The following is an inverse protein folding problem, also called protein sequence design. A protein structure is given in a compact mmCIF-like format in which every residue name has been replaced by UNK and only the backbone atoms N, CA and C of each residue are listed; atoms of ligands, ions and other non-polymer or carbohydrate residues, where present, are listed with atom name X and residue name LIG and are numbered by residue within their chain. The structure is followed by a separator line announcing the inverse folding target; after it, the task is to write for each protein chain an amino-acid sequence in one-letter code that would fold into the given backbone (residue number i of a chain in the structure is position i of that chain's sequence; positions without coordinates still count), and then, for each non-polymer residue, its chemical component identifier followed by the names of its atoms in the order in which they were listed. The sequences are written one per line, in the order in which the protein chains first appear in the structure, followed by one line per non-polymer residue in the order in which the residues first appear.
data_IF_192717999623
#
_entry.id   IF_192717999623
#
_cell.length_a   1.000
_cell.length_b   1.000
_cell.length_c   1.000
_cell.angle_alpha   90.00
_cell.angle_beta   90.00
_cell.angle_gamma   90.00
#
_symmetry.space_group_name_H-M   'P 1'
#
loop_
_entity.id
_entity.type
_entity.pdbx_description
1 polymer ?
#
# COMPACT_ATOMS: atom_id res chain seq x y z
N UNK A 1 -53.74 35.67 -57.69
CA UNK A 1 -52.66 35.28 -57.01
C UNK A 1 -51.92 34.07 -57.89
N UNK A 2 -50.89 34.60 -58.42
CA UNK A 2 -50.16 33.43 -59.52
C UNK A 2 -48.90 32.29 -58.65
N UNK A 3 -49.48 31.31 -58.96
CA UNK A 3 -48.41 30.11 -58.30
C UNK A 3 -47.40 29.54 -58.95
N UNK A 4 -46.19 30.38 -59.00
CA UNK A 4 -44.98 29.72 -59.79
C UNK A 4 -44.28 28.42 -59.22
N UNK A 5 -45.08 27.34 -60.02
CA UNK A 5 -44.59 26.36 -59.67
C UNK A 5 -42.65 26.45 -60.66
N UNK A 6 -41.69 25.94 -60.05
CA UNK A 6 -40.04 26.18 -60.20
C UNK A 6 -40.48 25.17 -61.82
N UNK A 7 -39.68 25.50 -62.97
CA UNK A 7 -39.59 25.02 -63.93
C UNK A 7 -38.69 23.67 -63.00
N UNK A 8 -39.48 22.39 -64.21
CA UNK A 8 -38.69 21.22 -64.03
C UNK A 8 -37.89 21.27 -64.93
N UNK A 9 -36.68 21.62 -64.89
CA UNK A 9 -35.09 21.77 -65.74
C UNK A 9 -34.72 20.38 -65.82
N UNK A 10 -34.78 19.59 -67.08
CA UNK A 10 -34.47 18.38 -67.29
C UNK A 10 -33.30 18.21 -66.57
N UNK A 11 -32.18 18.93 -66.23
CA UNK A 11 -30.98 19.00 -65.18
C UNK A 11 -31.09 18.33 -64.39
N UNK A 12 -32.30 18.23 -63.02
CA UNK A 12 -32.27 17.75 -62.07
C UNK A 12 -32.80 16.03 -62.43
N UNK A 13 -33.72 15.84 -63.79
CA UNK A 13 -33.90 13.96 -63.49
C UNK A 13 -32.51 13.44 -63.49
N UNK A 14 -31.58 13.57 -63.48
CA UNK A 14 -30.77 12.77 -63.72
C UNK A 14 -29.30 12.37 -62.44
N UNK A 15 -30.31 13.38 -61.68
CA UNK A 15 -29.29 13.67 -60.57
C UNK A 15 -30.02 11.75 -59.53
N UNK A 16 -28.94 10.98 -59.69
CA UNK A 16 -29.68 9.53 -59.15
C UNK A 16 -29.53 10.27 -57.33
N UNK A 17 -30.60 10.08 -56.49
CA UNK A 17 -30.39 10.50 -55.08
C UNK A 17 -29.63 9.47 -54.95
N UNK A 18 -28.72 10.07 -54.32
CA UNK A 18 -27.79 9.42 -53.35
C UNK A 18 -28.08 8.48 -52.08
N UNK A 19 -28.24 7.54 -52.53
CA UNK A 19 -28.70 6.61 -51.21
C UNK A 19 -27.67 7.10 -49.69
N UNK A 20 -28.13 7.93 -48.95
CA UNK A 20 -27.86 8.29 -48.04
C UNK A 20 -27.86 6.76 -46.94
N UNK A 21 -26.28 6.35 -47.07
CA UNK A 21 -25.85 5.22 -46.21
C UNK A 21 -26.16 5.14 -44.81
N UNK A 22 -26.88 4.35 -44.68
CA UNK A 22 -27.80 4.06 -43.52
C UNK A 22 -26.54 4.04 -42.51
N UNK A 23 -26.70 4.92 -41.28
CA UNK A 23 -25.82 5.48 -40.45
C UNK A 23 -25.28 3.99 -39.70
N UNK A 24 -23.59 3.65 -39.78
CA UNK A 24 -23.05 2.55 -39.08
C UNK A 24 -23.20 2.89 -38.08
N UNK A 25 -23.90 1.87 -37.08
CA UNK A 25 -24.31 1.33 -35.96
C UNK A 25 -22.70 1.16 -34.85
N UNK A 26 -22.50 2.37 -34.41
CA UNK A 26 -21.25 2.77 -33.91
C UNK A 26 -21.28 1.49 -32.75
N UNK A 27 -22.71 0.94 -31.98
CA UNK A 27 -22.79 -0.33 -31.72
C UNK A 27 -22.90 -1.37 -31.89
N UNK A 28 -21.50 -2.14 -31.08
CA UNK A 28 -21.15 -3.73 -31.72
C UNK A 28 -22.52 -4.45 -31.27
N UNK A 29 -22.81 -5.26 -32.45
CA UNK A 29 -23.28 -6.30 -32.41
C UNK A 29 -23.44 -7.91 -32.15
N UNK A 30 -22.17 -7.60 -32.10
CA UNK A 30 -21.37 -8.83 -31.93
C UNK A 30 -21.01 -9.20 -30.21
N UNK A 31 -21.27 -10.40 -29.63
CA UNK A 31 -20.88 -11.03 -29.09
C UNK A 31 -19.35 -10.43 -28.56
N UNK A 32 -18.50 -10.40 -29.07
CA UNK A 32 -17.26 -10.16 -28.83
C UNK A 32 -16.76 -8.91 -28.19
N UNK A 33 -17.61 -7.64 -28.28
CA UNK A 33 -17.38 -6.69 -26.73
C UNK A 33 -18.26 -7.25 -26.02
N UNK A 34 -19.19 -8.14 -25.55
CA UNK A 34 -19.46 -8.49 -24.04
C UNK A 34 -18.64 -9.28 -23.54
N UNK A 35 -17.75 -10.16 -24.23
CA UNK A 35 -16.10 -10.63 -23.75
C UNK A 35 -14.82 -9.77 -23.52
N UNK A 36 -15.13 -9.09 -24.73
CA UNK A 36 -14.28 -7.85 -24.06
C UNK A 36 -14.25 -7.34 -22.75
N UNK A 37 -15.48 -6.94 -22.39
CA UNK A 37 -16.07 -5.86 -21.44
C UNK A 37 -15.81 -6.89 -20.14
N UNK A 38 -16.32 -8.13 -20.57
CA UNK A 38 -15.64 -8.98 -18.89
C UNK A 38 -14.67 -9.56 -18.64
N UNK A 39 -13.52 -9.73 -19.60
CA UNK A 39 -12.24 -10.18 -19.89
C UNK A 39 -11.75 -8.83 -19.04
N UNK A 40 -12.64 -7.32 -19.36
CA UNK A 40 -11.59 -6.15 -18.91
C UNK A 40 -12.25 -5.63 -17.46
N UNK A 41 -12.97 -6.41 -17.20
CA UNK A 41 -13.98 -6.54 -15.58
C UNK A 41 -13.18 -6.99 -14.50
N UNK A 42 -12.21 -8.66 -15.42
CA UNK A 42 -12.44 -9.43 -14.76
C UNK A 42 -10.57 -8.89 -14.40
N UNK A 43 -10.05 -8.34 -15.38
CA UNK A 43 -8.56 -7.83 -14.79
C UNK A 43 -8.32 -6.73 -13.83
N UNK A 44 -10.10 -5.94 -14.47
CA UNK A 44 -10.27 -4.59 -13.12
C UNK A 44 -10.19 -5.19 -11.79
N UNK A 45 -10.93 -5.70 -11.55
CA UNK A 45 -11.30 -6.92 -10.34
C UNK A 45 -9.71 -7.64 -10.06
N UNK A 46 -9.29 -8.18 -10.41
CA UNK A 46 -7.73 -8.83 -9.82
C UNK A 46 -6.83 -8.24 -9.50
N UNK A 47 -6.83 -6.95 -10.63
CA UNK A 47 -5.90 -5.97 -10.04
C UNK A 47 -6.36 -4.87 -9.00
N UNK A 48 -7.94 -4.71 -8.35
CA UNK A 48 -7.26 -4.07 -7.39
C UNK A 48 -7.67 -4.69 -6.23
N UNK A 49 -8.30 -6.31 -6.56
CA UNK A 49 -7.80 -7.42 -5.23
C UNK A 49 -6.56 -7.74 -4.81
N UNK A 50 -5.55 -7.59 -6.02
CA UNK A 50 -3.97 -7.61 -5.84
C UNK A 50 -3.58 -6.30 -4.73
N UNK A 51 -4.36 -5.18 -5.44
CA UNK A 51 -3.59 -3.79 -4.80
C UNK A 51 -3.71 -3.75 -3.16
N UNK A 52 -5.54 -4.11 -3.18
CA UNK A 52 -5.46 -4.25 -1.68
C UNK A 52 -5.14 -5.21 -1.25
N UNK A 53 -4.39 -6.83 -1.37
CA UNK A 53 -4.16 -7.63 -0.86
C UNK A 53 -2.55 -6.62 -0.29
N UNK A 54 -1.89 -5.76 -1.34
CA UNK A 54 -0.53 -5.66 -0.60
C UNK A 54 -1.25 -4.31 -0.02
N UNK A 55 -2.04 -3.46 -0.47
CA UNK A 55 -2.41 -2.44 1.02
C UNK A 55 -2.22 -3.12 2.60
N UNK A 56 -3.66 -4.01 2.01
CA UNK A 56 -3.58 -4.30 3.56
C UNK A 56 -2.36 -5.18 4.26
N UNK A 57 -1.18 -6.09 3.70
CA UNK A 57 -0.38 -6.51 4.02
C UNK A 57 0.79 -5.27 4.50
N UNK A 58 0.71 -3.84 3.59
CA UNK A 58 1.30 -2.98 3.95
C UNK A 58 1.03 -2.28 5.11
N UNK A 59 -0.31 -1.89 5.42
CA UNK A 59 -1.10 -1.17 6.53
C UNK A 59 -0.47 -0.91 7.88
N UNK A 60 0.33 -2.38 8.47
CA UNK A 60 0.93 -2.63 10.21
C UNK A 60 1.82 -1.55 10.03
N UNK A 61 2.61 -1.86 8.90
CA UNK A 61 3.85 -0.87 8.69
C UNK A 61 3.93 0.69 8.97
N UNK A 62 2.91 1.27 8.08
CA UNK A 62 1.93 2.97 8.69
C UNK A 62 1.74 2.71 9.66
N UNK A 63 0.95 1.96 10.44
CA UNK A 63 0.54 2.21 11.97
C UNK A 63 1.38 2.39 13.00
N UNK A 64 2.39 0.92 12.63
CA UNK A 64 3.47 1.26 13.51
C UNK A 64 5.02 2.51 13.25
N UNK A 65 4.76 2.47 12.23
CA UNK A 65 5.43 4.18 11.79
C UNK A 65 5.08 5.23 12.65
N UNK A 66 3.46 5.39 12.04
CA UNK A 66 3.17 6.46 13.35
C UNK A 66 2.85 6.69 14.66
N UNK A 67 2.56 5.40 15.26
CA UNK A 67 3.01 5.27 16.51
C UNK A 67 4.25 5.47 17.26
N UNK A 68 5.45 5.17 16.41
CA UNK A 68 6.92 5.39 16.67
C UNK A 68 7.09 6.84 16.65
N UNK A 69 6.59 7.65 15.66
CA UNK A 69 6.67 9.06 15.22
C UNK A 69 5.67 9.79 16.48
N UNK A 70 4.90 9.21 16.55
CA UNK A 70 3.90 10.29 17.79
C UNK A 70 4.73 9.95 19.25
N UNK A 71 6.03 8.89 19.68
CA UNK A 71 6.60 9.08 20.84
C UNK A 71 7.55 9.84 21.11
N UNK A 72 7.15 10.76 22.10
CA UNK A 72 8.21 11.75 22.60
C UNK A 72 9.26 10.97 23.69
N UNK A 73 10.38 11.59 23.29
CA UNK A 73 11.74 11.51 23.81
C UNK A 73 11.77 12.12 25.37
N UNK A 74 11.11 12.75 25.82
CA UNK A 74 11.11 13.15 26.82
C UNK A 74 10.02 11.70 28.09
N UNK A 75 9.25 11.01 27.49
CA UNK A 75 8.45 10.21 27.89
C UNK A 75 9.47 9.26 28.36
N UNK A 76 9.18 9.45 29.93
CA UNK A 76 10.32 8.23 30.83
C UNK A 76 9.90 6.83 29.99
N UNK A 77 8.06 6.35 29.50
CA UNK A 77 7.82 5.35 29.05
C UNK A 77 8.25 4.70 27.55
N UNK A 78 8.84 5.90 27.49
CA UNK A 78 9.25 5.58 25.44
C UNK A 78 9.85 4.33 25.36
N UNK A 79 11.24 3.78 26.19
CA UNK A 79 11.50 2.79 25.66
C UNK A 79 10.68 1.55 26.01
N UNK A 80 9.84 1.82 26.77
CA UNK A 80 8.56 0.30 27.29
C UNK A 80 7.31 0.29 25.52
N UNK A 81 7.46 1.72 25.55
CA UNK A 81 6.09 2.00 24.34
C UNK A 81 6.90 1.30 22.84
N UNK A 82 8.07 1.80 22.75
CA UNK A 82 8.68 1.32 21.77
C UNK A 82 8.73 0.22 21.35
N UNK A 83 9.03 -0.46 22.23
CA UNK A 83 9.30 -1.77 22.35
C UNK A 83 8.16 -2.64 22.41
N UNK A 84 6.89 -2.25 23.07
CA UNK A 84 5.78 -2.80 22.78
C UNK A 84 5.09 -2.74 21.30
N UNK A 85 5.35 -1.64 20.66
CA UNK A 85 5.08 -1.52 19.10
C UNK A 85 6.36 -2.28 18.56
N UNK A 86 7.10 -2.32 18.59
CA UNK A 86 8.21 -3.55 17.43
C UNK A 86 7.59 -4.82 17.69
N UNK A 87 7.15 -5.16 19.30
CA UNK A 87 6.91 -6.78 19.35
C UNK A 87 5.82 -6.71 18.77
N UNK A 88 4.46 -6.03 18.90
CA UNK A 88 3.29 -6.33 17.90
C UNK A 88 3.53 -6.07 16.47
N UNK A 89 4.65 -5.42 16.09
CA UNK A 89 4.84 -5.81 14.48
C UNK A 89 5.41 -7.04 14.25
N UNK A 90 6.83 -7.66 15.42
CA UNK A 90 6.97 -9.24 15.44
C UNK A 90 6.19 -9.97 15.48
N UNK A 91 4.99 -10.11 15.64
CA UNK A 91 3.71 -10.95 16.11
C UNK A 91 3.29 -10.87 14.88
N UNK A 92 3.18 -9.90 14.30
CA UNK A 92 2.74 -9.46 13.31
C UNK A 92 2.85 -10.63 11.86
N UNK A 93 4.53 -9.95 11.70
CA UNK A 93 5.23 -10.76 11.08
C UNK A 93 5.44 -12.03 10.85
N UNK A 94 5.54 -12.74 12.33
CA UNK A 94 5.19 -14.30 12.24
C UNK A 94 4.82 -14.40 13.93
N UNK A 95 3.71 -15.15 13.57
CA UNK A 95 3.09 -15.55 14.96
C UNK A 95 3.86 -16.69 15.67
N UNK A 96 4.45 -16.10 17.06
CA UNK A 96 5.40 -16.82 18.04
C UNK A 96 6.65 -16.21 18.64
N UNK A 97 6.26 -14.81 17.88
CA UNK A 97 7.51 -14.07 18.36
C UNK A 97 6.85 -13.26 19.78
N UNK A 98 5.92 -13.67 20.01
CA UNK A 98 4.97 -12.71 21.69
C UNK A 98 5.87 -13.41 22.78
N UNK A 99 6.83 -14.25 22.78
CA UNK A 99 7.64 -14.36 24.01
C UNK A 99 9.09 -13.83 23.99
N UNK A 100 9.45 -13.14 22.60
CA UNK A 100 10.50 -12.56 22.76
C UNK A 100 11.18 -11.72 23.32
N UNK A 101 12.41 -11.42 24.26
CA UNK A 101 12.81 -10.65 24.93
C UNK A 101 14.15 -11.02 25.15
N UNK A 102 14.98 -9.77 25.74
CA UNK A 102 16.25 -9.36 25.30
C UNK A 102 17.30 -9.91 24.14
N UNK A 103 17.90 -10.97 23.99
CA UNK A 103 18.71 -11.00 22.78
C UNK A 103 17.75 -12.25 22.37
N UNK A 104 16.86 -13.19 22.34
CA UNK A 104 15.89 -13.52 20.88
C UNK A 104 15.38 -12.18 20.22
N UNK A 105 14.72 -11.50 21.15
CA UNK A 105 14.03 -10.13 20.49
C UNK A 105 14.88 -9.58 19.39
N UNK A 106 16.09 -9.33 19.30
CA UNK A 106 17.34 -8.61 18.48
C UNK A 106 17.87 -10.01 17.56
N UNK A 107 17.55 -11.20 17.98
CA UNK A 107 17.89 -12.03 16.63
C UNK A 107 16.74 -12.30 15.82
N UNK A 108 15.68 -11.90 16.39
CA UNK A 108 14.15 -12.25 15.42
C UNK A 108 14.34 -10.38 14.15
N UNK A 109 14.33 -9.73 14.98
CA UNK A 109 14.80 -8.28 14.31
C UNK A 109 15.90 -8.47 13.15
N UNK A 110 17.13 -9.12 13.32
CA UNK A 110 18.16 -9.49 12.56
C UNK A 110 18.12 -10.15 11.57
N UNK A 111 17.24 -11.35 11.86
CA UNK A 111 16.56 -12.43 10.68
C UNK A 111 15.58 -11.65 9.68
N UNK A 112 15.29 -10.38 9.71
CA UNK A 112 14.21 -9.78 8.64
C UNK A 112 15.31 -8.83 7.98
N UNK A 113 16.35 -8.19 8.61
CA UNK A 113 17.08 -6.99 7.95
C UNK A 113 18.66 -7.18 8.49
N UNK A 114 19.61 -6.96 7.51
CA UNK A 114 20.80 -6.96 8.19
C UNK A 114 21.40 -6.03 8.93
N UNK A 115 20.35 -4.97 9.44
CA UNK A 115 20.64 -3.28 9.93
C UNK A 115 20.73 -4.05 11.20
N UNK A 116 21.71 -4.28 12.29
CA UNK A 116 21.91 -4.75 13.23
C UNK A 116 22.32 -3.32 14.67
N UNK A 117 21.27 -3.34 15.77
CA UNK A 117 21.41 -2.30 16.82
C UNK A 117 23.01 -2.73 17.75
N UNK A 118 23.76 -1.53 17.78
CA UNK A 118 25.04 -1.81 18.35
C UNK A 118 24.39 -2.83 19.32
N UNK A 119 25.13 -3.86 20.10
CA UNK A 119 25.20 -4.91 21.67
C UNK A 119 25.21 -3.97 22.80
N UNK A 120 25.82 -2.36 22.90
CA UNK A 120 25.87 -2.11 24.09
C UNK A 120 24.56 -1.29 24.23
N UNK A 121 24.19 -0.83 22.98
CA UNK A 121 22.67 -0.21 23.33
C UNK A 121 21.55 -1.26 22.84
N UNK A 122 21.08 -2.43 22.79
CA UNK A 122 20.80 -3.49 22.93
C UNK A 122 20.29 -3.89 24.63
N UNK A 123 21.14 -4.01 24.71
CA UNK A 123 22.03 -4.42 26.87
C UNK A 123 21.00 -3.09 27.51
N UNK A 124 21.39 -1.93 27.15
CA UNK A 124 21.19 -0.79 27.82
C UNK A 124 19.50 -0.78 27.68
N UNK A 125 18.52 -0.96 26.52
CA UNK A 125 17.57 -0.91 26.46
C UNK A 125 16.69 -2.32 27.47
N UNK A 126 16.96 -3.61 26.59
CA UNK A 126 16.83 -3.90 27.58
C UNK A 126 16.58 -4.46 29.31
N UNK A 127 17.99 -3.54 30.07
CA UNK A 127 17.89 -3.22 31.01
C UNK A 127 16.58 -2.00 31.88
N UNK A 128 16.51 -1.30 30.87
CA UNK A 128 15.68 0.17 31.15
C UNK A 128 14.52 -0.86 31.21
N UNK A 129 14.21 -1.54 30.46
CA UNK A 129 12.85 -2.27 30.33
C UNK A 129 12.55 -2.75 31.79
N UNK A 130 13.28 -3.93 32.53
CA UNK A 130 13.21 -4.51 33.46
C UNK A 130 13.46 -3.70 34.96
N UNK A 131 14.31 -2.57 34.75
CA UNK A 131 15.23 -1.85 35.76
C UNK A 131 14.79 -0.48 35.60
N UNK A 132 13.61 -0.13 36.95
CA UNK A 132 13.41 1.41 37.31
C UNK A 132 14.89 2.48 37.36
N UNK A 133 16.21 1.61 37.47
CA UNK A 133 17.47 2.59 37.97
C UNK A 133 17.91 2.67 36.47
N UNK A 134 17.56 2.14 35.84
CA UNK A 134 18.33 2.09 34.42
C UNK A 134 17.62 3.11 33.19
N UNK A 135 18.24 4.68 32.92
CA UNK A 135 17.50 5.39 32.11
C UNK A 135 18.37 5.50 30.33
N UNK A 136 17.77 5.66 29.82
CA UNK A 136 18.43 5.92 28.59
C UNK A 136 18.12 7.83 28.30
N UNK A 137 19.58 7.59 27.53
CA UNK A 137 19.83 8.97 27.51
C UNK A 137 18.89 9.44 26.15
N UNK A 138 19.09 11.57 26.24
CA UNK A 138 17.64 11.30 24.95
C UNK A 138 18.77 10.95 23.47
N UNK A 139 20.25 10.99 23.54
CA UNK A 139 20.46 10.60 22.23
C UNK A 139 20.66 9.37 21.66
N UNK A 140 19.98 8.13 22.89
CA UNK A 140 20.15 6.95 22.76
C UNK A 140 18.65 6.49 22.46
N UNK A 141 18.17 7.36 23.10
CA UNK A 141 16.47 7.15 22.71
C UNK A 141 16.03 7.35 21.08
N UNK A 142 16.88 8.87 20.66
CA UNK A 142 16.66 9.02 19.58
C UNK A 142 17.32 8.17 18.27
N UNK A 143 18.40 7.51 18.40
CA UNK A 143 18.98 6.47 18.02
C UNK A 143 18.16 5.24 17.87
N UNK A 144 17.57 5.11 18.62
CA UNK A 144 16.96 3.42 18.84
C UNK A 144 15.49 3.76 18.01
N UNK A 145 14.57 4.80 18.21
CA UNK A 145 13.79 5.40 17.31
C UNK A 145 14.24 5.35 15.79
N UNK A 146 15.65 6.13 15.88
CA UNK A 146 15.56 6.18 14.18
C UNK A 146 15.82 4.92 13.54
N UNK A 147 16.89 3.78 14.32
CA UNK A 147 16.73 2.52 14.05
C UNK A 147 15.24 1.98 13.86
N UNK A 148 14.52 1.54 14.69
CA UNK A 148 13.10 1.05 14.63
C UNK A 148 12.60 1.54 13.61
N UNK A 149 12.17 2.99 12.65
CA UNK A 149 11.73 3.22 11.95
C UNK A 149 12.65 3.13 10.58
N UNK A 150 13.90 2.99 10.43
CA UNK A 150 14.67 2.56 9.52
C UNK A 150 14.48 1.27 9.43
N UNK A 151 14.54 0.08 10.18
CA UNK A 151 14.40 -1.41 10.09
C UNK A 151 12.53 -1.16 9.52
N UNK A 152 11.75 -0.62 9.99
CA UNK A 152 10.09 -0.64 9.71
C UNK A 152 10.22 -0.38 8.37
N UNK A 153 10.68 0.76 7.39
CA UNK A 153 11.36 0.84 6.12
C UNK A 153 11.64 -0.61 5.03
N UNK A 154 12.85 -0.61 5.69
CA UNK A 154 13.89 -1.69 5.13
C UNK A 154 13.37 -3.29 5.40
N UNK A 155 12.88 -3.92 6.28
CA UNK A 155 12.56 -5.37 6.86
C UNK A 155 11.58 -5.94 5.57
N UNK A 156 12.28 -6.81 5.06
CA UNK A 156 11.74 -7.79 3.98
C UNK A 156 10.73 -8.16 4.58
N UNK A 157 9.47 -8.57 4.17
CA UNK A 157 8.41 -9.76 4.55
C UNK A 157 8.42 -10.99 3.58
N UNK A 158 9.08 -11.92 3.84
CA UNK A 158 9.12 -13.13 3.15
C UNK A 158 7.51 -13.06 2.51
N UNK A 159 7.37 -13.22 1.69
CA UNK A 159 6.55 -12.72 0.46
C UNK A 159 6.06 -14.44 0.54
N UNK A 160 4.87 -15.08 0.83
CA UNK A 160 4.55 -16.28 0.22
C UNK A 160 4.38 -16.68 -0.76
#
# INVERSE_FOLDING_TARGET
MTIHQPPSTYILRYFQDVEVLQPISWYPQTLGWQILGAIALALLAYGMYARLTIWYHNRYRSEAKQAIESLSLENEQFPRELFTIMKVVLNYLSPGNSTAFGSPFFQTLDSYHSLSLPQPLQQRWTLSLVSCHVHLSDSEKQQLKHYCLDWLKQHEVASL
#
